data_IF_772432906801
#
_entry.id   IF_772432906801
#
_cell.length_a   1.000
_cell.length_b   1.000
_cell.length_c   1.000
_cell.angle_alpha   90.00
_cell.angle_beta   90.00
_cell.angle_gamma   90.00
#
_symmetry.space_group_name_H-M   'P 1'
#
loop_
_entity.id
_entity.type
_entity.pdbx_description
1 polymer ?
#
# COMPACT_ATOMS: atom_id res chain seq x y z
N UNK A 1 15.15 -18.28 53.59
CA UNK A 1 16.00 -17.46 53.08
C UNK A 1 15.53 -17.95 51.31
N UNK A 2 15.11 -16.76 50.90
CA UNK A 2 14.99 -16.68 49.33
C UNK A 2 14.60 -17.48 48.72
N UNK A 3 13.75 -18.17 48.13
CA UNK A 3 13.43 -18.63 46.73
C UNK A 3 13.57 -17.85 45.34
N UNK A 4 14.65 -18.10 44.84
CA UNK A 4 14.87 -17.23 43.53
C UNK A 4 14.01 -17.30 42.77
N UNK A 5 13.09 -16.56 42.38
CA UNK A 5 11.89 -16.37 41.65
C UNK A 5 12.68 -16.03 40.26
N UNK A 6 13.27 -16.73 39.25
CA UNK A 6 13.43 -17.00 38.24
C UNK A 6 12.51 -16.49 37.27
N UNK A 7 12.80 -14.94 37.16
CA UNK A 7 12.15 -13.90 36.33
C UNK A 7 12.15 -14.30 35.39
N UNK A 8 10.46 -14.66 34.49
CA UNK A 8 10.89 -15.43 33.29
C UNK A 8 10.46 -13.97 32.44
N UNK A 9 11.72 -13.72 31.70
CA UNK A 9 11.38 -12.66 30.82
C UNK A 9 10.48 -12.84 29.38
N UNK A 10 9.47 -11.87 29.62
CA UNK A 10 8.45 -12.56 28.91
C UNK A 10 9.09 -11.83 27.49
N UNK A 11 9.05 -12.43 26.22
CA UNK A 11 9.70 -12.04 25.35
C UNK A 11 8.38 -11.38 24.69
N UNK A 12 8.46 -9.74 24.73
CA UNK A 12 7.21 -9.43 24.23
C UNK A 12 7.39 -9.18 22.49
N UNK A 13 6.45 -10.38 22.13
CA UNK A 13 6.68 -10.25 20.32
C UNK A 13 5.31 -8.73 19.91
N UNK A 14 7.06 -8.99 19.25
CA UNK A 14 6.67 -7.51 18.42
C UNK A 14 5.13 -7.83 17.18
N UNK A 15 4.22 -7.32 17.34
CA UNK A 15 3.29 -7.57 16.54
C UNK A 15 3.59 -7.45 14.78
N UNK A 16 3.47 -8.42 14.08
CA UNK A 16 3.80 -8.54 12.81
C UNK A 16 3.34 -7.08 11.96
N UNK A 17 3.93 -6.03 11.37
CA UNK A 17 3.93 -4.81 10.65
C UNK A 17 3.22 -5.23 9.31
N UNK A 18 2.16 -6.19 8.68
CA UNK A 18 1.24 -6.12 7.60
C UNK A 18 0.94 -5.22 7.12
N UNK A 19 2.01 -5.13 5.84
CA UNK A 19 1.70 -4.15 4.94
C UNK A 19 -0.07 -4.00 4.10
N UNK A 20 -0.83 -3.50 5.10
CA UNK A 20 -2.48 -3.28 4.10
C UNK A 20 -2.50 -1.72 4.32
N UNK A 21 -2.79 -1.47 3.31
CA UNK A 21 -2.90 -0.11 2.90
C UNK A 21 -3.05 0.54 1.19
N UNK A 22 -3.66 2.10 1.14
CA UNK A 22 -3.71 2.55 -0.24
C UNK A 22 -3.32 3.91 -0.75
N UNK A 23 -2.41 3.85 -1.35
CA UNK A 23 -1.85 4.94 -1.90
C UNK A 23 -2.62 5.83 -2.97
N UNK A 24 -3.28 6.68 -2.53
CA UNK A 24 -3.57 7.70 -3.30
C UNK A 24 -3.09 8.94 -3.82
N UNK A 25 -3.02 8.54 -5.31
CA UNK A 25 -2.09 9.44 -6.44
C UNK A 25 -3.10 10.72 -6.97
N UNK A 26 -3.36 11.79 -6.43
CA UNK A 26 -3.84 12.85 -7.36
C UNK A 26 -3.14 13.53 -8.18
N UNK A 27 -3.42 13.63 -9.83
CA UNK A 27 -2.60 14.14 -10.85
C UNK A 27 -3.96 15.07 -11.68
N UNK A 28 -2.77 15.70 -12.42
CA UNK A 28 -3.78 16.09 -13.79
C UNK A 28 -3.56 15.55 -14.23
N UNK A 29 -4.69 15.52 -15.72
CA UNK A 29 -5.39 14.76 -16.42
C UNK A 29 -4.08 14.77 -17.90
N UNK A 30 -3.38 14.12 -18.45
CA UNK A 30 -2.24 14.57 -19.99
C UNK A 30 -0.90 14.88 -19.07
N UNK A 31 -0.49 14.97 -17.74
CA UNK A 31 0.55 15.18 -17.14
C UNK A 31 1.43 13.97 -17.24
N UNK A 32 1.43 12.81 -17.94
CA UNK A 32 2.18 11.35 -18.16
C UNK A 32 2.25 10.94 -16.83
N UNK A 33 0.98 11.05 -15.52
CA UNK A 33 0.51 10.76 -14.64
C UNK A 33 0.61 8.71 -14.59
N UNK A 34 0.33 8.50 -15.70
CA UNK A 34 -0.28 7.14 -16.21
C UNK A 34 1.42 5.90 -16.14
N UNK A 35 2.09 6.78 -16.86
CA UNK A 35 3.35 6.18 -16.68
C UNK A 35 4.34 6.27 -15.38
N UNK A 36 3.96 7.18 -14.13
CA UNK A 36 4.18 7.27 -13.19
C UNK A 36 3.85 5.86 -12.02
N UNK A 37 2.45 6.03 -12.44
CA UNK A 37 1.66 5.46 -11.64
C UNK A 37 1.91 3.73 -11.77
N UNK A 38 2.37 3.36 -13.38
CA UNK A 38 2.83 2.06 -13.86
C UNK A 38 3.71 1.69 -13.20
N UNK A 39 4.43 2.30 -12.99
CA UNK A 39 6.49 2.38 -12.73
C UNK A 39 6.00 1.78 -11.25
N UNK A 40 5.34 2.73 -10.51
CA UNK A 40 5.12 2.42 -9.00
C UNK A 40 4.74 1.29 -8.88
N UNK A 41 3.25 0.98 -8.98
CA UNK A 41 3.04 -0.16 -9.38
C UNK A 41 3.43 -2.19 -9.46
N UNK A 42 4.35 -1.52 -10.40
CA UNK A 42 5.27 -2.51 -10.95
C UNK A 42 6.52 -2.71 -10.19
N UNK A 43 6.70 -1.38 -9.52
CA UNK A 43 8.13 -1.52 -8.45
C UNK A 43 7.60 -2.43 -7.02
N UNK A 44 6.43 -2.10 -6.51
CA UNK A 44 6.09 -2.70 -5.45
C UNK A 44 5.32 -4.38 -5.91
N UNK A 45 4.99 -4.57 -7.10
CA UNK A 45 4.56 -5.94 -7.46
C UNK A 45 6.53 -6.95 -7.44
N UNK A 46 7.58 -5.84 -8.21
CA UNK A 46 9.03 -6.52 -8.32
C UNK A 46 9.04 -6.83 -6.77
N UNK A 47 8.93 -6.20 -5.85
CA UNK A 47 9.10 -6.00 -4.30
C UNK A 47 8.32 -7.30 -3.75
N UNK A 48 7.71 -8.06 -4.26
CA UNK A 48 7.21 -9.21 -3.67
C UNK A 48 5.63 -8.92 -2.82
N UNK A 49 5.13 -7.95 -3.36
CA UNK A 49 4.25 -7.15 -1.95
C UNK A 49 3.05 -7.22 -3.39
N UNK A 50 1.60 -7.91 -2.93
CA UNK A 50 0.56 -7.79 -4.26
C UNK A 50 0.22 -6.72 -3.49
N UNK A 51 -0.08 -6.25 -4.86
CA UNK A 51 -0.40 -4.38 -5.10
C UNK A 51 -1.60 -4.70 -6.52
N UNK A 52 -2.79 -3.81 -6.35
CA UNK A 52 -3.54 -3.63 -7.40
C UNK A 52 -4.01 -1.65 -7.29
N UNK A 53 -3.59 -1.55 -8.66
CA UNK A 53 -3.86 -0.19 -9.40
C UNK A 53 -5.45 0.20 -10.11
N UNK A 54 -6.10 1.21 -9.64
CA UNK A 54 -7.22 1.47 -10.02
C UNK A 54 -7.19 2.85 -10.29
N UNK A 55 -7.37 3.17 -11.76
CA UNK A 55 -7.51 4.37 -12.22
C UNK A 55 -8.84 5.08 -12.15
N UNK A 56 -9.06 6.45 -11.87
CA UNK A 56 -10.56 6.97 -12.04
C UNK A 56 -10.43 8.33 -12.30
N UNK A 57 -10.66 8.60 -13.50
CA UNK A 57 -10.82 9.80 -14.05
C UNK A 57 -12.30 10.17 -13.92
N UNK A 58 -12.89 11.44 -13.66
CA UNK A 58 -14.05 11.86 -13.37
C UNK A 58 -14.34 12.66 -15.09
N UNK A 59 -13.61 13.03 -15.38
CA UNK A 59 -13.74 13.35 -17.05
C UNK A 59 -12.21 13.27 -17.82
N UNK A 60 -12.32 12.89 -19.23
CA UNK A 60 -11.38 12.78 -19.98
C UNK A 60 -10.62 13.93 -20.41
N UNK A 61 -10.97 15.23 -19.86
CA UNK A 61 -10.56 16.11 -20.29
C UNK A 61 -9.52 16.45 -19.63
N UNK A 62 -8.19 16.87 -20.59
CA UNK A 62 -6.70 17.25 -20.51
C UNK A 62 -6.71 18.57 -19.31
N UNK A 63 -6.25 18.36 -18.36
CA UNK A 63 -5.84 19.73 -17.03
C UNK A 63 -7.04 19.14 -15.69
N UNK A 64 -8.21 18.09 -16.04
CA UNK A 64 -8.72 18.15 -14.64
C UNK A 64 -8.04 16.90 -13.60
N UNK A 65 -8.16 16.99 -12.55
CA UNK A 65 -8.15 16.14 -11.71
C UNK A 65 -7.98 14.40 -11.81
N UNK A 66 -7.18 13.61 -11.99
CA UNK A 66 -7.50 12.46 -11.92
C UNK A 66 -6.97 11.78 -10.69
N UNK A 67 -7.58 10.05 -10.55
CA UNK A 67 -6.82 9.53 -9.13
C UNK A 67 -6.60 8.13 -9.49
N UNK A 68 -5.35 8.36 -9.19
CA UNK A 68 -5.16 6.89 -9.09
C UNK A 68 -4.82 6.03 -7.67
N UNK A 69 -5.70 4.94 -7.70
CA UNK A 69 -5.74 4.05 -6.09
C UNK A 69 -4.71 2.80 -6.48
N UNK A 70 -3.43 2.96 -5.99
CA UNK A 70 -2.64 1.40 -5.55
C UNK A 70 -3.17 0.76 -4.33
N UNK A 71 -3.36 -0.34 -4.58
CA UNK A 71 -4.04 -1.27 -2.93
C UNK A 71 -2.68 -2.27 -3.05
N UNK A 72 -2.19 -2.05 -1.64
CA UNK A 72 -0.92 -2.97 -1.16
C UNK A 72 -1.70 -3.99 0.12
N UNK A 73 -1.78 -5.15 -0.11
CA UNK A 73 -2.16 -5.90 0.84
C UNK A 73 -1.64 -7.45 0.79
N UNK A 74 -1.45 -8.28 1.58
CA UNK A 74 -1.37 -9.77 0.92
C UNK A 74 -2.32 -10.72 0.73
N UNK A 75 -3.53 -9.98 1.13
CA UNK A 75 -4.64 -11.08 0.34
C UNK A 75 -4.86 -10.72 -0.71
N UNK A 76 -4.50 -9.76 -1.34
CA UNK A 76 -4.31 -9.42 -3.28
C UNK A 76 -5.76 -8.77 -3.44
N UNK A 77 -6.20 -8.20 -2.29
CA UNK A 77 -7.51 -7.24 -2.50
C UNK A 77 -7.17 -6.29 -4.12
N UNK A 78 -8.69 -6.73 -4.59
CA UNK A 78 -8.82 -5.74 -6.05
C UNK A 78 -9.70 -4.62 -5.56
N UNK A 79 -10.41 -4.68 -4.38
CA UNK A 79 -11.29 -3.37 -4.10
C UNK A 79 -10.61 -2.36 -2.99
N UNK A 80 -11.45 -1.41 -2.63
CA UNK A 80 -10.72 -0.15 -1.52
C UNK A 80 -11.84 -0.98 -0.70
N UNK A 81 -10.97 -1.21 0.73
CA UNK A 81 -11.81 -1.18 2.01
C UNK A 81 -11.55 -0.03 2.62
#
# INVERSE_FOLDING_TARGET
MSVLSVDIMQVQEKQKVVNDFAINIATENGSGSQTSNNTILRALFKMGIPVNGKNLFPSNIKGLPTWYIIRASKDGYTARR
#
